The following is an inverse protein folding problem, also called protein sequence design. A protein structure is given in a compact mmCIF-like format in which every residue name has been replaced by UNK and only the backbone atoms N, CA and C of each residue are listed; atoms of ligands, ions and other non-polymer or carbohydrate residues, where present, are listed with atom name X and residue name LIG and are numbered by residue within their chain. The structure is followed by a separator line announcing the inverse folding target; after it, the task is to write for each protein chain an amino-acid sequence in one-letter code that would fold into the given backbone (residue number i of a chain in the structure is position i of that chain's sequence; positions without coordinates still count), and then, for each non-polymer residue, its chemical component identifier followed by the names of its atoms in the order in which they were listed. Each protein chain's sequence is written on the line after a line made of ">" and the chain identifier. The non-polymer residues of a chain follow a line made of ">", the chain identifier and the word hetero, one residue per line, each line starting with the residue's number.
data_IF_893213264515
#
_entry.id   IF_893213264515
#
_cell.length_a   1.000
_cell.length_b   1.000
_cell.length_c   1.000
_cell.angle_alpha   90.00
_cell.angle_beta   90.00
_cell.angle_gamma   90.00
#
_symmetry.space_group_name_H-M   'P 1'
#
loop_
_entity.id
_entity.type
_entity.pdbx_description
1 polymer ?
#
# COMPACT_ATOMS: atom_id res chain seq x y z
N UNK A 1 -67.58 -16.13 -1.05
CA UNK A 1 -67.21 -16.02 0.06
C UNK A 1 -65.84 -15.76 -0.09
N UNK A 2 -65.70 -14.56 0.20
CA UNK A 2 -63.94 -13.82 0.02
C UNK A 2 -63.20 -14.20 1.33
N UNK A 3 -62.22 -14.76 1.12
CA UNK A 3 -60.75 -14.64 1.94
C UNK A 3 -59.32 -14.01 1.60
N UNK A 4 -59.12 -12.80 1.99
CA UNK A 4 -58.14 -12.44 1.58
C UNK A 4 -57.11 -12.31 2.19
N UNK A 5 -56.13 -12.58 1.92
CA UNK A 5 -54.77 -12.73 2.37
C UNK A 5 -54.16 -11.71 2.45
N UNK A 6 -53.01 -11.79 3.40
CA UNK A 6 -52.43 -10.05 3.71
C UNK A 6 -50.73 -10.34 3.23
N UNK A 7 -50.37 -9.96 2.13
CA UNK A 7 -48.79 -10.14 2.32
C UNK A 7 -48.23 -9.08 3.23
N UNK A 8 -47.10 -10.05 3.94
CA UNK A 8 -46.32 -9.62 5.07
C UNK A 8 -44.95 -9.61 4.38
N UNK A 9 -44.35 -8.47 3.88
CA UNK A 9 -43.03 -8.06 3.36
C UNK A 9 -42.05 -7.76 4.98
N UNK A 10 -41.45 -8.45 5.63
CA UNK A 10 -40.65 -9.01 5.98
C UNK A 10 -39.46 -7.89 5.76
N UNK A 11 -39.07 -6.74 6.41
CA UNK A 11 -38.53 -5.99 6.37
C UNK A 11 -37.02 -6.00 5.98
N UNK A 12 -36.44 -6.40 5.05
CA UNK A 12 -34.54 -7.08 6.04
C UNK A 12 -33.63 -5.60 6.29
N UNK A 13 -33.68 -6.17 7.72
CA UNK A 13 -33.48 -5.18 8.67
C UNK A 13 -31.34 -5.35 8.54
N UNK A 14 -31.04 -4.22 8.13
CA UNK A 14 -29.89 -3.63 7.12
C UNK A 14 -29.06 -3.51 8.55
N UNK A 15 -28.39 -4.99 8.88
CA UNK A 15 -27.30 -4.81 10.19
C UNK A 15 -26.23 -3.71 9.33
N UNK A 16 -26.38 -3.27 9.56
CA UNK A 16 -25.00 -1.91 10.22
C UNK A 16 -23.72 -2.50 11.02
N UNK A 17 -23.05 -3.34 10.74
CA UNK A 17 -22.10 -3.77 11.78
C UNK A 17 -21.26 -2.75 12.02
N UNK A 18 -21.65 -1.37 12.42
CA UNK A 18 -21.22 -0.97 13.60
C UNK A 18 -20.35 -1.54 14.43
N UNK A 19 -18.79 -1.89 14.21
CA UNK A 19 -18.64 -2.76 15.11
C UNK A 19 -18.17 -1.28 16.30
N UNK A 20 -18.46 -2.11 17.78
CA UNK A 20 -18.56 -0.78 18.90
C UNK A 20 -17.20 -0.96 19.00
N UNK A 21 -16.79 0.56 19.32
CA UNK A 21 -15.38 0.62 19.69
C UNK A 21 -15.51 0.66 21.62
N UNK A 22 -16.35 -0.41 21.67
CA UNK A 22 -16.62 -0.93 23.14
C UNK A 22 -14.28 -1.78 23.33
N UNK A 23 -13.58 -0.84 23.63
CA UNK A 23 -12.64 -1.17 24.46
C UNK A 23 -13.16 -1.48 25.88
N UNK A 24 -13.63 -2.31 26.21
CA UNK A 24 -13.90 -3.27 27.37
C UNK A 24 -12.70 -2.11 28.49
N UNK A 25 -12.78 -1.40 29.07
CA UNK A 25 -11.48 -0.93 29.91
C UNK A 25 -11.62 -2.00 31.25
N UNK A 26 -10.93 -2.74 30.80
CA UNK A 26 -10.74 -3.43 32.19
C UNK A 26 -9.25 -4.10 31.71
N UNK A 27 -8.17 -4.11 32.80
CA UNK A 27 -7.09 -4.83 32.44
C UNK A 27 -5.74 -4.45 31.94
N UNK A 28 -5.49 -3.34 31.88
CA UNK A 28 -4.33 -2.11 31.78
C UNK A 28 -3.99 -1.14 32.99
N UNK A 29 -3.85 -1.37 34.04
CA UNK A 29 -3.14 -0.32 35.04
C UNK A 29 -1.80 -0.72 34.78
N UNK A 30 -1.18 0.67 34.08
CA UNK A 30 0.16 0.45 33.34
C UNK A 30 0.67 1.64 32.52
N UNK A 31 -0.07 1.78 31.70
CA UNK A 31 -0.06 2.72 30.21
C UNK A 31 -0.19 4.30 30.59
N UNK A 32 0.77 4.87 31.17
CA UNK A 32 0.92 6.24 31.40
C UNK A 32 0.30 6.74 29.94
N UNK A 33 -0.78 7.21 29.91
CA UNK A 33 -1.70 8.34 28.79
C UNK A 33 -0.30 9.73 28.83
N UNK A 34 0.80 9.68 28.86
CA UNK A 34 2.04 10.79 28.15
C UNK A 34 2.46 10.42 27.26
N UNK A 35 2.65 9.23 26.43
CA UNK A 35 4.17 8.42 25.60
C UNK A 35 3.39 8.86 24.38
N UNK A 36 2.42 9.38 24.01
CA UNK A 36 2.29 9.75 22.78
C UNK A 36 1.86 11.43 22.68
N UNK A 37 1.84 12.31 23.58
CA UNK A 37 1.52 13.53 23.32
C UNK A 37 2.34 14.74 22.30
N UNK A 38 3.33 14.63 22.29
CA UNK A 38 4.37 15.33 21.28
C UNK A 38 4.16 14.98 19.67
N UNK A 39 3.63 13.52 19.51
CA UNK A 39 3.60 13.17 18.26
C UNK A 39 2.76 13.93 16.92
N UNK A 40 2.96 13.92 16.11
CA UNK A 40 2.42 14.03 14.85
C UNK A 40 0.92 13.68 14.37
N UNK A 41 -0.08 14.05 13.74
CA UNK A 41 -1.21 13.08 13.80
C UNK A 41 -0.76 12.09 12.68
N UNK A 42 0.08 12.63 11.85
CA UNK A 42 0.62 10.82 10.81
C UNK A 42 1.38 9.95 12.01
N UNK A 43 2.02 10.64 12.57
CA UNK A 43 2.93 9.68 13.56
C UNK A 43 1.80 8.70 14.21
N UNK A 44 0.92 9.18 14.98
CA UNK A 44 -0.25 8.56 15.33
C UNK A 44 -0.86 7.86 14.78
N UNK A 45 -1.03 7.98 13.64
CA UNK A 45 -2.37 7.11 12.72
C UNK A 45 -1.15 6.43 12.15
N UNK A 46 0.37 6.23 11.69
CA UNK A 46 1.32 5.53 11.55
C UNK A 46 1.13 3.93 12.19
N UNK A 47 1.23 4.70 13.58
CA UNK A 47 1.39 3.69 14.92
C UNK A 47 0.27 3.11 15.36
N UNK A 48 -0.80 3.41 15.05
CA UNK A 48 -2.39 2.94 15.48
C UNK A 48 -2.39 1.90 14.26
N UNK A 49 -2.30 1.98 12.82
CA UNK A 49 -2.24 1.17 11.86
C UNK A 49 -1.23 0.21 11.65
N UNK A 50 -0.06 0.26 12.55
CA UNK A 50 1.20 -0.90 12.45
C UNK A 50 0.59 -1.94 13.65
N UNK A 51 0.26 -0.99 15.05
CA UNK A 51 -0.40 -2.23 16.15
C UNK A 51 -1.59 -2.83 15.72
N UNK A 52 -2.77 -2.16 15.25
CA UNK A 52 -3.88 -2.94 14.36
C UNK A 52 -3.53 -3.86 13.29
N UNK A 53 -2.56 -3.42 12.62
CA UNK A 53 -2.02 -4.66 11.39
C UNK A 53 -0.87 -6.04 12.44
N UNK A 54 -0.53 -5.54 13.13
CA UNK A 54 0.87 -6.39 13.66
C UNK A 54 0.34 -7.42 14.87
N UNK A 55 -0.43 -8.06 15.44
CA UNK A 55 -0.73 -8.32 16.46
C UNK A 55 0.75 -8.46 17.74
N UNK A 56 1.39 -8.97 16.65
CA UNK A 56 2.84 -9.15 17.03
C UNK A 56 3.50 -7.83 18.11
N UNK A 57 3.25 -6.67 17.48
CA UNK A 57 3.47 -5.13 18.35
C UNK A 57 3.12 -5.06 19.61
N UNK A 58 4.16 -5.23 21.19
CA UNK A 58 2.69 -5.72 22.60
C UNK A 58 3.17 -3.78 22.74
N UNK A 59 3.80 -3.31 22.76
CA UNK A 59 3.78 -2.14 22.49
C UNK A 59 4.46 -0.72 22.21
N UNK A 60 4.11 0.42 22.35
CA UNK A 60 5.00 1.57 21.70
C UNK A 60 5.86 1.93 23.08
N UNK A 61 7.14 2.43 22.89
CA UNK A 61 8.09 3.01 24.08
C UNK A 61 8.61 4.07 23.26
N UNK A 62 8.70 5.33 23.94
CA UNK A 62 9.34 6.67 23.84
C UNK A 62 10.70 6.36 24.51
N UNK A 63 11.52 6.81 24.03
CA UNK A 63 12.34 7.24 24.56
C UNK A 63 14.06 8.37 24.21
N UNK A 64 14.46 8.26 24.60
CA UNK A 64 15.71 9.93 24.70
C UNK A 64 16.18 9.36 22.88
N UNK A 65 16.07 8.28 22.37
CA UNK A 65 16.87 7.85 21.26
C UNK A 65 15.92 7.66 19.85
N UNK A 66 14.48 8.13 20.81
CA UNK A 66 13.41 8.14 19.38
C UNK A 66 11.99 7.02 20.02
N UNK A 67 11.50 6.57 19.21
CA UNK A 67 10.21 5.42 19.64
C UNK A 67 9.94 4.57 18.65
N UNK A 68 10.09 3.31 19.56
CA UNK A 68 10.55 2.35 19.94
C UNK A 68 8.91 1.28 19.58
N UNK A 69 9.28 -0.32 18.47
CA UNK A 69 7.87 -1.01 18.73
C UNK A 69 8.80 -1.84 19.45
N UNK A 70 8.29 -2.75 20.64
CA UNK A 70 8.15 -3.90 21.71
C UNK A 70 7.53 -4.88 20.63
N UNK A 71 7.97 -5.92 20.33
CA UNK A 71 7.48 -7.16 19.54
C UNK A 71 7.67 -8.43 20.66
N UNK A 72 6.76 -9.10 20.17
CA UNK A 72 6.61 -10.74 20.83
C UNK A 72 8.13 -11.05 20.78
N UNK A 73 8.48 -11.90 22.05
CA UNK A 73 9.68 -12.20 22.41
C UNK A 73 10.95 -11.06 22.53
N UNK A 74 10.56 -9.79 22.89
CA UNK A 74 11.52 -8.62 23.55
C UNK A 74 11.90 -8.11 22.59
N UNK A 75 11.56 -8.40 21.44
CA UNK A 75 12.62 -7.47 20.26
C UNK A 75 11.97 -6.32 20.10
N UNK A 76 13.05 -5.74 19.74
CA UNK A 76 12.50 -4.47 19.87
C UNK A 76 13.08 -3.70 18.39
N UNK A 77 12.53 -2.48 17.42
CA UNK A 77 12.24 -1.91 16.32
C UNK A 77 12.17 -0.50 16.34
N UNK A 78 12.91 0.04 16.22
CA UNK A 78 12.79 1.60 16.37
C UNK A 78 12.07 2.27 14.59
N UNK A 79 10.70 2.78 15.82
CA UNK A 79 9.89 3.20 14.47
C UNK A 79 10.40 4.52 13.58
N UNK A 80 10.90 5.83 14.48
CA UNK A 80 11.56 6.57 14.57
C UNK A 80 12.96 6.99 15.01
N UNK A 81 13.75 7.71 14.94
CA UNK A 81 14.65 7.92 15.88
C UNK A 81 14.25 9.56 16.54
N UNK A 82 15.06 10.44 17.89
CA UNK A 82 14.39 11.57 18.32
C UNK A 82 14.71 12.70 16.99
N UNK A 83 15.72 12.49 16.45
CA UNK A 83 16.37 13.22 15.26
C UNK A 83 15.06 13.14 13.98
N UNK A 84 14.72 12.34 13.70
CA UNK A 84 13.77 12.00 12.07
C UNK A 84 12.27 12.60 13.21
N UNK A 85 12.08 12.18 14.26
CA UNK A 85 10.73 12.97 15.13
C UNK A 85 10.86 14.38 15.33
N UNK A 86 12.30 15.04 15.16
CA UNK A 86 12.17 16.37 15.49
C UNK A 86 12.45 17.20 13.63
N UNK A 87 12.61 16.42 12.71
CA UNK A 87 12.66 16.77 11.70
C UNK A 87 11.08 17.31 11.42
N UNK A 88 11.15 18.06 10.65
CA UNK A 88 9.67 17.82 10.15
C UNK A 88 9.23 16.95 9.26
N UNK A 89 8.13 16.54 8.78
CA UNK A 89 7.54 15.64 8.03
C UNK A 89 8.06 15.67 6.91
N UNK A 90 8.89 13.85 6.10
CA UNK A 90 9.65 14.38 5.23
C UNK A 90 8.75 15.05 3.71
N UNK A 91 8.99 16.36 3.68
CA UNK A 91 8.62 16.98 2.15
C UNK A 91 8.64 15.89 1.25
N UNK A 92 7.73 15.91 0.11
CA UNK A 92 7.62 15.14 -0.45
C UNK A 92 8.63 15.13 -1.65
N UNK A 93 9.22 16.65 -1.79
CA UNK A 93 10.25 16.26 -3.08
C UNK A 93 11.28 15.80 -2.04
N UNK A 94 11.93 15.88 -0.62
CA UNK A 94 13.07 15.12 -0.28
C UNK A 94 12.44 13.46 -0.96
N UNK A 95 11.95 12.53 -0.47
CA UNK A 95 11.65 11.47 -1.12
C UNK A 95 11.62 11.09 -2.55
N UNK A 96 10.72 12.12 -2.98
CA UNK A 96 10.90 11.99 -4.63
C UNK A 96 12.12 12.22 -5.16
N UNK A 97 12.88 13.26 -4.81
CA UNK A 97 14.32 13.16 -5.17
C UNK A 97 15.04 12.26 -4.49
N UNK A 98 15.56 11.76 -3.44
CA UNK A 98 15.91 10.65 -3.24
C UNK A 98 15.64 9.37 -3.73
N UNK A 99 14.28 9.13 -4.16
CA UNK A 99 13.97 7.76 -5.03
C UNK A 99 14.14 7.98 -6.39
N UNK A 100 14.34 9.21 -6.94
CA UNK A 100 14.80 9.34 -8.71
C UNK A 100 16.01 9.17 -8.64
N UNK A 101 17.37 10.08 -7.03
CA UNK A 101 18.63 9.61 -7.35
C UNK A 101 18.77 8.02 -7.13
N UNK A 102 18.22 7.71 -6.38
CA UNK A 102 18.23 5.76 -6.08
C UNK A 102 18.03 4.98 -7.32
N UNK A 103 16.41 5.42 -7.93
CA UNK A 103 17.00 4.66 -9.07
C UNK A 103 17.72 5.21 -10.47
N UNK A 104 18.21 5.82 -10.22
CA UNK A 104 19.49 6.23 -11.21
C UNK A 104 21.15 5.35 -10.56
N UNK A 105 21.13 5.21 -9.39
CA UNK A 105 22.48 4.91 -8.83
C UNK A 105 22.42 3.85 -7.78
N UNK A 106 20.69 2.76 -7.91
CA UNK A 106 21.08 1.27 -7.16
C UNK A 106 21.79 1.55 -6.13
N UNK A 107 21.83 2.50 -4.93
CA UNK A 107 22.83 2.11 -3.66
C UNK A 107 21.33 1.41 -2.78
N UNK A 108 22.23 0.43 -2.69
CA UNK A 108 21.46 -0.50 -1.12
C UNK A 108 20.70 -0.20 -0.16
N UNK A 109 22.13 0.88 0.30
CA UNK A 109 22.06 1.22 2.14
C UNK A 109 21.07 2.69 2.01
N UNK A 110 20.99 2.67 1.09
CA UNK A 110 19.80 4.17 1.62
C UNK A 110 18.41 3.89 0.49
N UNK A 111 17.98 2.60 0.51
CA UNK A 111 16.77 2.10 0.08
C UNK A 111 16.12 0.95 1.68
N UNK A 112 16.98 1.27 2.33
CA UNK A 112 16.40 0.22 3.75
C UNK A 112 15.97 1.83 4.61
N UNK A 113 15.00 2.12 4.98
CA UNK A 113 14.42 3.57 5.79
C UNK A 113 13.97 2.91 6.79
N UNK A 114 13.84 4.10 8.07
CA UNK A 114 13.03 3.43 9.05
C UNK A 114 11.48 3.51 8.91
N UNK A 115 10.60 2.78 9.93
CA UNK A 115 9.98 2.55 10.07
C UNK A 115 8.30 3.36 9.46
N UNK A 116 8.74 4.89 10.22
CA UNK A 116 7.90 5.48 10.01
C UNK A 116 8.54 5.90 8.38
N UNK A 117 9.46 6.38 7.83
CA UNK A 117 9.78 6.68 6.42
C UNK A 117 8.96 5.29 5.54
N UNK A 118 8.82 4.12 5.90
CA UNK A 118 8.08 3.30 5.08
C UNK A 118 6.53 3.38 4.92
N UNK A 119 6.08 4.21 5.75
CA UNK A 119 4.76 4.45 5.88
C UNK A 119 4.51 6.03 4.92
N UNK A 120 5.20 6.41 4.69
CA UNK A 120 4.97 8.01 4.40
C UNK A 120 4.30 8.24 3.40
N UNK A 121 4.59 7.53 2.29
CA UNK A 121 3.71 7.78 0.83
C UNK A 121 2.12 7.04 1.00
N UNK A 122 1.28 7.70 0.87
CA UNK A 122 0.35 6.83 1.63
C UNK A 122 -0.25 6.22 0.08
N UNK A 123 -0.81 5.15 0.07
CA UNK A 123 -1.29 4.09 -0.81
C UNK A 123 -2.73 4.37 -0.88
N UNK A 124 -2.97 4.55 -2.43
CA UNK A 124 -4.70 5.29 -2.86
C UNK A 124 -5.17 3.70 -3.56
N UNK A 125 -6.25 3.25 -3.01
CA UNK A 125 -6.50 2.14 -3.13
C UNK A 125 -7.57 1.93 -3.99
N UNK A 126 -8.07 3.25 -5.10
CA UNK A 126 -8.93 3.37 -6.28
C UNK A 126 -7.85 3.05 -7.44
N UNK A 127 -8.23 1.92 -8.08
CA UNK A 127 -7.76 1.20 -9.20
C UNK A 127 -8.09 2.00 -10.13
N UNK A 128 -9.00 2.86 -10.59
CA UNK A 128 -9.82 4.01 -11.37
C UNK A 128 -8.41 5.17 -11.25
N UNK A 129 -7.74 5.81 -10.38
CA UNK A 129 -7.07 6.72 -10.32
C UNK A 129 -6.34 6.55 -11.18
N UNK A 130 -5.93 8.31 -11.86
CA UNK A 130 -5.04 8.47 -12.72
C UNK A 130 -3.69 8.42 -12.40
N UNK A 131 -2.66 7.98 -13.51
CA UNK A 131 -1.50 7.13 -13.22
C UNK A 131 -0.59 7.88 -12.14
N UNK A 132 0.15 7.11 -11.75
CA UNK A 132 1.12 7.41 -10.62
C UNK A 132 2.25 9.00 -10.72
N UNK A 133 2.20 9.68 -10.46
CA UNK A 133 3.43 10.82 -10.20
C UNK A 133 4.58 10.14 -10.19
N UNK A 134 5.33 10.84 -11.09
CA UNK A 134 7.04 10.48 -11.46
C UNK A 134 7.09 10.80 -9.71
N UNK A 135 8.07 9.50 -9.51
CA UNK A 135 8.92 9.12 -8.16
C UNK A 135 8.36 8.52 -7.04
N UNK A 136 6.96 8.19 -7.02
CA UNK A 136 5.65 7.81 -6.45
C UNK A 136 5.44 6.42 -6.13
N UNK A 137 5.92 6.01 -5.26
CA UNK A 137 5.95 4.43 -5.07
C UNK A 137 5.20 4.30 -3.95
N UNK A 138 4.06 3.67 -3.20
CA UNK A 138 4.03 3.73 -1.76
C UNK A 138 4.16 2.35 -1.34
N UNK A 139 4.87 2.33 -0.53
CA UNK A 139 5.03 1.07 -0.14
C UNK A 139 5.98 0.04 -0.60
N UNK A 140 7.05 1.13 -1.29
CA UNK A 140 8.31 0.15 -2.01
C UNK A 140 9.53 0.63 -1.22
N UNK A 141 9.40 1.76 -0.14
CA UNK A 141 10.38 1.57 0.42
C UNK A 141 9.81 0.93 1.84
N UNK A 142 10.64 0.20 2.61
CA UNK A 142 10.59 -1.21 3.61
C UNK A 142 11.71 -0.45 4.27
N UNK A 143 11.11 -0.84 5.94
CA UNK A 143 12.08 -1.06 6.81
C UNK A 143 12.54 -2.45 7.19
N UNK A 144 14.10 -2.92 6.37
CA UNK A 144 14.29 -3.98 6.99
C UNK A 144 14.40 -4.87 7.89
N UNK A 145 14.74 -3.68 8.88
CA UNK A 145 14.45 -4.17 10.63
C UNK A 145 13.42 -4.79 10.81
N UNK A 146 12.58 -3.80 10.70
CA UNK A 146 10.87 -4.32 10.63
C UNK A 146 10.74 -5.57 10.52
N UNK A 147 10.75 -6.13 8.90
CA UNK A 147 10.16 -6.93 8.15
C UNK A 147 11.32 -8.43 8.98
N UNK A 148 12.49 -7.66 9.25
CA UNK A 148 13.27 -9.36 9.80
C UNK A 148 12.80 -9.10 11.03
N UNK A 149 12.37 -8.59 11.95
CA UNK A 149 12.05 -8.15 13.35
C UNK A 149 10.68 -9.49 13.19
N UNK A 150 9.74 -9.41 12.36
CA UNK A 150 8.50 -9.77 12.11
C UNK A 150 8.82 -11.29 11.58
N UNK A 151 9.04 -11.42 10.65
CA UNK A 151 8.87 -12.81 9.98
C UNK A 151 10.60 -13.74 9.95
N UNK A 152 11.73 -13.01 10.13
CA UNK A 152 13.27 -13.67 10.48
C UNK A 152 14.09 -13.35 9.65
N UNK A 153 15.48 -12.93 10.24
CA UNK A 153 16.48 -12.47 9.57
C UNK A 153 17.07 -12.99 7.99
N UNK A 154 17.01 -14.34 8.18
CA UNK A 154 17.91 -15.40 7.80
C UNK A 154 16.60 -16.34 7.03
N UNK A 155 17.07 -17.29 5.90
CA UNK A 155 16.20 -17.81 4.94
C UNK A 155 15.31 -19.09 5.70
N UNK A 156 16.20 -19.87 6.47
CA UNK A 156 15.87 -20.65 7.37
C UNK A 156 14.68 -20.26 8.07
N UNK A 157 14.77 -19.10 9.30
CA UNK A 157 14.15 -18.49 10.27
C UNK A 157 12.81 -18.20 9.59
N UNK A 158 12.77 -17.82 8.43
CA UNK A 158 11.49 -17.95 7.65
C UNK A 158 10.68 -18.70 6.69
N UNK A 159 11.35 -19.56 6.62
CA UNK A 159 11.03 -20.85 6.19
C UNK A 159 9.91 -21.50 7.18
N UNK A 160 10.59 -21.85 8.20
CA UNK A 160 9.96 -22.14 9.38
C UNK A 160 8.68 -21.29 9.31
N UNK A 161 8.03 -20.38 9.55
CA UNK A 161 7.09 -19.58 9.76
C UNK A 161 6.34 -19.63 8.44
N UNK A 162 7.03 -20.33 7.58
CA UNK A 162 5.88 -20.70 6.02
C UNK A 162 4.49 -21.13 6.23
N UNK A 163 3.65 -20.82 5.95
CA UNK A 163 2.05 -22.11 5.99
C UNK A 163 2.18 -21.98 4.13
N UNK A 164 1.04 -22.97 4.00
CA UNK A 164 0.78 -23.23 2.38
C UNK A 164 -1.14 -22.44 1.88
N UNK A 165 -0.74 -21.89 1.00
CA UNK A 165 -2.10 -21.53 0.63
C UNK A 165 -2.30 -21.81 -0.99
N UNK A 166 -3.18 -21.19 -1.19
CA UNK A 166 -3.60 -21.47 -2.90
C UNK A 166 -4.09 -20.45 -3.68
N UNK A 167 -4.03 -19.93 -4.96
CA UNK A 167 -4.31 -19.34 -5.81
C UNK A 167 -4.76 -19.89 -6.81
N UNK A 168 -6.26 -20.16 -7.12
CA UNK A 168 -6.82 -20.91 -8.27
C UNK A 168 -6.31 -22.25 -8.80
N UNK A 169 -6.03 -23.22 -7.43
CA UNK A 169 -5.68 -24.35 -7.48
C UNK A 169 -3.96 -24.23 -7.46
N UNK A 170 -3.39 -23.66 -7.73
CA UNK A 170 -1.82 -23.44 -7.44
C UNK A 170 -1.52 -23.39 -6.00
N UNK A 171 -0.59 -23.98 -5.11
CA UNK A 171 0.09 -23.98 -3.80
C UNK A 171 1.14 -22.72 -3.96
N UNK A 172 0.79 -22.00 -2.81
CA UNK A 172 1.36 -20.95 -2.75
C UNK A 172 2.00 -21.12 -0.94
N UNK A 173 3.61 -20.64 -1.18
CA UNK A 173 3.86 -20.66 0.52
C UNK A 173 3.69 -19.25 0.75
N UNK A 174 3.70 -18.80 2.09
CA UNK A 174 3.73 -17.59 2.58
C UNK A 174 3.53 -17.62 4.21
N UNK A 175 4.12 -16.06 4.38
CA UNK A 175 4.15 -16.20 5.88
C UNK A 175 3.33 -15.69 6.79
N UNK A 176 2.94 -15.85 7.75
CA UNK A 176 2.37 -15.42 9.20
C UNK A 176 0.37 -15.22 8.36
N UNK A 177 0.24 -13.92 8.53
CA UNK A 177 -1.59 -13.73 8.38
C UNK A 177 -1.32 -13.63 7.00
N UNK A 178 -0.46 -13.27 6.13
CA UNK A 178 -0.64 -13.41 4.41
C UNK A 178 -1.17 -14.53 3.80
N UNK A 179 -0.66 -15.89 4.51
CA UNK A 179 -1.52 -17.23 4.19
C UNK A 179 -2.78 -16.95 4.33
N UNK A 180 -3.82 -16.60 5.29
CA UNK A 180 -4.97 -16.28 5.80
C UNK A 180 -5.57 -15.39 4.59
N UNK A 181 -4.67 -14.01 4.27
CA UNK A 181 -5.32 -12.86 3.54
C UNK A 181 -5.01 -13.21 1.79
N UNK A 182 -4.28 -14.43 1.64
CA UNK A 182 -4.06 -14.99 0.36
C UNK A 182 -5.37 -15.62 0.06
N UNK A 183 -5.62 -16.74 0.98
CA UNK A 183 -6.77 -17.58 0.89
C UNK A 183 -8.56 -16.81 1.01
N UNK A 184 -8.39 -15.49 1.31
CA UNK A 184 -9.56 -14.83 1.17
C UNK A 184 -9.54 -14.46 -0.03
N UNK A 185 -8.56 -13.66 -1.08
CA UNK A 185 -7.86 -13.21 -1.83
C UNK A 185 -8.69 -14.42 -2.92
N UNK A 186 -8.10 -15.91 -2.64
CA UNK A 186 -8.68 -17.21 -3.43
C UNK A 186 -10.32 -17.26 -3.67
N UNK A 187 -10.78 -16.75 -2.41
CA UNK A 187 -12.19 -17.06 -2.44
C UNK A 187 -13.28 -15.86 -3.31
N UNK A 188 -12.51 -15.11 -3.51
CA UNK A 188 -12.99 -13.22 -3.80
C UNK A 188 -12.84 -14.27 -5.21
N UNK A 189 -11.95 -14.06 -6.21
CA UNK A 189 -11.08 -14.26 -7.42
C UNK A 189 -11.68 -15.70 -7.99
N UNK A 190 -12.49 -16.59 -7.17
CA UNK A 190 -13.42 -17.54 -7.96
C UNK A 190 -14.59 -17.34 -7.95
N UNK A 191 -15.03 -16.56 -7.37
CA UNK A 191 -16.12 -15.73 -7.56
C UNK A 191 -16.32 -15.05 -8.95
N UNK A 192 -15.53 -13.94 -9.02
CA UNK A 192 -15.23 -13.26 -10.14
C UNK A 192 -14.89 -14.08 -11.51
N UNK A 193 -14.20 -15.27 -11.09
CA UNK A 193 -13.81 -15.97 -12.58
C UNK A 193 -14.95 -16.78 -12.77
N UNK A 194 -15.59 -17.27 -12.15
CA UNK A 194 -17.05 -17.80 -12.35
C UNK A 194 -18.23 -16.65 -12.97
N UNK A 195 -17.89 -15.36 -13.04
CA UNK A 195 -18.64 -14.66 -13.77
C UNK A 195 -18.27 -14.46 -14.79
N UNK A 196 -16.82 -14.25 -14.74
CA UNK A 196 -15.52 -13.47 -15.67
C UNK A 196 -14.68 -14.33 -16.12
N UNK A 197 -14.59 -15.45 -16.81
CA UNK A 197 -13.78 -16.22 -17.03
C UNK A 197 -12.39 -15.83 -17.91
N UNK A 198 -12.80 -14.80 -18.18
CA UNK A 198 -11.58 -13.88 -18.78
C UNK A 198 -10.53 -13.79 -17.90
N UNK A 199 -10.44 -13.74 -16.81
CA UNK A 199 -9.47 -13.10 -15.30
C UNK A 199 -8.83 -14.37 -15.41
N UNK A 200 -8.83 -15.79 -15.68
CA UNK A 200 -8.25 -16.83 -15.48
C UNK A 200 -6.90 -16.33 -15.49
N UNK A 201 -6.42 -16.15 -17.34
CA UNK A 201 -5.25 -15.84 -17.87
C UNK A 201 -4.44 -15.19 -16.48
N UNK A 202 -5.14 -14.21 -15.88
CA UNK A 202 -4.48 -13.30 -15.56
C UNK A 202 -3.69 -13.75 -14.12
N UNK A 203 -4.61 -14.83 -13.50
CA UNK A 203 -4.38 -15.43 -12.19
C UNK A 203 -3.44 -16.22 -11.98
N UNK A 204 -2.41 -16.80 -13.21
CA UNK A 204 -1.42 -17.48 -12.81
C UNK A 204 -0.47 -17.23 -12.03
N UNK A 205 -0.44 -17.93 -10.93
CA UNK A 205 0.96 -17.51 -9.82
C UNK A 205 2.29 -17.80 -10.29
N UNK A 206 3.02 -17.56 -10.40
CA UNK A 206 4.48 -17.11 -10.49
C UNK A 206 5.75 -17.76 -8.80
N UNK A 207 4.62 -17.72 -8.34
CA UNK A 207 5.01 -17.94 -6.86
C UNK A 207 5.02 -17.12 -5.65
N UNK A 208 5.42 -17.25 -4.09
CA UNK A 208 5.09 -16.74 -3.22
C UNK A 208 6.40 -16.89 -2.63
N UNK A 209 7.15 -17.49 -1.49
CA UNK A 209 7.99 -17.33 -0.98
C UNK A 209 9.27 -17.97 -2.02
N UNK A 210 10.85 -16.67 -2.17
CA UNK A 210 11.13 -17.41 -2.44
C UNK A 210 12.79 -16.24 -2.01
N UNK A 211 13.43 -17.02 -1.18
CA UNK A 211 15.00 -16.28 -0.59
C UNK A 211 16.14 -15.75 -1.75
N UNK A 212 15.97 -14.42 -2.03
CA UNK A 212 16.76 -13.86 -2.98
C UNK A 212 16.91 -11.97 -2.98
N UNK A 213 17.94 -11.60 -3.48
CA UNK A 213 17.79 -9.97 -3.76
C UNK A 213 16.36 -9.72 -4.90
N UNK A 214 16.15 -8.39 -4.77
CA UNK A 214 15.29 -7.82 -6.27
C UNK A 214 16.46 -7.91 -7.40
N UNK A 215 15.98 -8.00 -8.50
CA UNK A 215 16.70 -8.62 -9.48
C UNK A 215 17.23 -6.76 -9.60
N UNK A 216 18.34 -7.01 -10.23
CA UNK A 216 19.54 -5.73 -10.33
C UNK A 216 20.00 -4.76 -8.62
N UNK A 217 19.54 -5.40 -7.86
CA UNK A 217 19.75 -4.51 -6.45
C UNK A 217 20.03 -5.50 -5.35
N UNK A 218 20.76 -5.08 -4.30
CA UNK A 218 21.34 -6.22 -2.86
C UNK A 218 20.26 -6.66 -2.49
N UNK A 219 19.28 -5.57 -2.36
CA UNK A 219 18.72 -5.50 -1.03
C UNK A 219 17.11 -7.27 -1.16
N UNK A 220 17.10 -7.88 -0.35
CA UNK A 220 15.94 -8.81 -0.36
C UNK A 220 14.88 -8.00 -0.89
N UNK A 221 14.06 -8.99 -1.78
CA UNK A 221 12.91 -8.84 -2.40
C UNK A 221 11.86 -9.67 -1.08
N UNK A 222 10.71 -8.99 -0.93
CA UNK A 222 9.90 -8.94 -0.29
C UNK A 222 9.17 -10.70 -0.54
N UNK A 223 8.88 -11.07 -1.67
CA UNK A 223 9.20 -12.82 -1.46
C UNK A 223 10.04 -13.91 -0.69
N UNK A 224 11.52 -13.15 -0.45
CA UNK A 224 12.63 -13.38 0.69
C UNK A 224 11.30 -13.45 2.19
N UNK A 225 10.54 -12.90 2.56
CA UNK A 225 9.87 -12.89 4.16
C UNK A 225 8.58 -13.37 3.71
N UNK A 226 7.82 -13.98 2.30
CA UNK A 226 7.10 -15.05 2.40
C UNK A 226 5.81 -13.86 2.11
N UNK A 227 5.62 -12.46 1.94
CA UNK A 227 4.70 -11.47 1.76
C UNK A 227 4.46 -10.97 0.53
N UNK A 228 4.99 -11.78 -0.57
CA UNK A 228 4.74 -11.05 -1.58
C UNK A 228 4.41 -12.33 -2.62
N UNK A 229 3.64 -12.07 -3.90
CA UNK A 229 3.17 -12.65 -4.79
C UNK A 229 3.31 -12.20 -6.03
N UNK A 230 3.39 -12.51 -6.93
CA UNK A 230 3.50 -12.25 -8.71
C UNK A 230 2.40 -13.22 -9.69
N UNK A 231 1.79 -12.31 -10.55
CA UNK A 231 0.36 -13.20 -10.99
C UNK A 231 0.90 -12.75 -12.52
N UNK A 232 0.96 -14.21 -13.47
CA UNK A 232 1.32 -13.59 -14.89
C UNK A 232 2.24 -12.92 -15.43
N UNK A 233 3.62 -12.82 -15.22
CA UNK A 233 4.58 -11.95 -15.74
C UNK A 233 4.64 -12.04 -17.37
N UNK A 234 4.03 -13.08 -17.72
CA UNK A 234 3.86 -12.83 -19.32
C UNK A 234 3.88 -11.27 -19.54
N UNK A 235 2.24 -11.62 -18.68
CA UNK A 235 0.87 -10.30 -19.41
C UNK A 235 1.59 -9.33 -18.48
N UNK A 236 2.06 -9.18 -17.28
CA UNK A 236 1.99 -7.87 -16.31
C UNK A 236 3.42 -8.13 -16.52
N UNK A 237 4.03 -7.20 -17.13
CA UNK A 237 5.97 -6.47 -17.23
C UNK A 237 6.41 -6.23 -15.99
N UNK A 238 7.44 -6.22 -15.66
CA UNK A 238 8.02 -5.65 -14.56
C UNK A 238 8.97 -4.07 -15.30
N UNK A 239 9.23 -3.10 -14.75
CA UNK A 239 9.47 -1.32 -15.36
C UNK A 239 10.67 -2.17 -16.16
N UNK A 240 11.93 -2.76 -15.45
CA UNK A 240 13.23 -3.06 -15.81
C UNK A 240 12.90 -3.70 -17.10
N UNK A 241 12.09 -4.42 -17.42
CA UNK A 241 11.49 -5.19 -18.42
C UNK A 241 10.92 -4.84 -19.73
N UNK A 242 10.16 -4.09 -19.44
CA UNK A 242 9.28 -3.57 -20.30
C UNK A 242 10.07 -2.09 -20.83
N UNK A 243 10.58 -1.61 -20.59
CA UNK A 243 11.83 -0.89 -20.84
C UNK A 243 11.23 0.77 -20.96
N UNK A 244 9.66 1.10 -20.25
CA UNK A 244 8.41 2.17 -20.66
C UNK A 244 8.76 2.91 -19.12
N UNK A 245 8.57 4.41 -19.11
CA UNK A 245 8.01 4.65 -17.95
C UNK A 245 7.00 4.51 -17.40
N UNK A 246 6.24 4.32 -18.20
CA UNK A 246 4.59 4.13 -18.10
C UNK A 246 4.18 3.63 -18.99
N UNK A 247 3.20 2.17 -17.92
CA UNK A 247 2.89 1.32 -18.52
C UNK A 247 1.46 1.40 -19.04
N UNK A 248 0.35 1.14 -20.22
CA UNK A 248 -0.86 0.66 -20.34
C UNK A 248 -1.29 0.42 -19.19
N UNK A 249 -1.06 -0.78 -18.52
CA UNK A 249 -1.55 -2.08 -17.78
C UNK A 249 -1.62 -1.43 -16.50
N UNK A 250 -1.12 -0.22 -16.26
CA UNK A 250 -1.03 0.61 -14.87
C UNK A 250 -2.29 1.21 -14.61
N UNK A 251 -3.23 1.58 -15.74
CA UNK A 251 -4.19 1.92 -15.83
C UNK A 251 -5.65 1.04 -16.20
N UNK A 252 -5.14 -0.09 -17.19
CA UNK A 252 -5.97 -1.06 -17.86
C UNK A 252 -5.81 -2.23 -17.05
N UNK A 253 -5.56 -2.85 -16.05
CA UNK A 253 -5.24 -3.77 -15.28
C UNK A 253 -6.67 -4.06 -14.37
N UNK A 254 -6.84 -5.24 -14.39
CA UNK A 254 -8.20 -5.39 -14.00
C UNK A 254 -8.42 -5.00 -12.54
N UNK A 255 -9.13 -4.11 -12.42
CA UNK A 255 -9.39 -3.38 -11.37
C UNK A 255 -10.17 -4.63 -10.12
N UNK A 256 -10.79 -5.69 -10.59
CA UNK A 256 -11.29 -6.45 -9.32
C UNK A 256 -10.44 -7.45 -9.20
N UNK A 257 -9.08 -7.44 -9.74
CA UNK A 257 -7.80 -8.44 -9.38
C UNK A 257 -7.48 -7.25 -8.52
N UNK A 258 -7.28 -6.69 -8.44
CA UNK A 258 -6.69 -5.43 -7.85
C UNK A 258 -7.37 -5.23 -6.24
N UNK A 259 -8.84 -4.57 -6.31
CA UNK A 259 -9.79 -5.10 -5.25
C UNK A 259 -9.24 -6.17 -4.41
N UNK A 260 -9.32 -7.16 -5.20
CA UNK A 260 -9.33 -8.27 -3.87
C UNK A 260 -8.48 -8.39 -3.29
N UNK A 261 -7.22 -7.79 -3.97
CA UNK A 261 -6.09 -7.98 -3.03
C UNK A 261 -6.08 -6.85 -2.31
N UNK A 262 -6.02 -5.82 -2.31
CA UNK A 262 -6.38 -4.85 -1.46
C UNK A 262 -7.00 -4.42 -0.47
N UNK A 263 -8.14 -5.56 -0.58
CA UNK A 263 -9.50 -6.17 0.17
C UNK A 263 -8.53 -6.58 1.51
N UNK A 264 -7.84 -7.30 1.21
CA UNK A 264 -7.09 -8.19 2.11
C UNK A 264 -5.61 -7.63 2.93
N UNK A 265 -5.22 -6.41 2.34
CA UNK A 265 -4.11 -6.14 2.94
C UNK A 265 -3.12 -6.31 2.13
N UNK A 266 -2.91 -6.34 1.16
CA UNK A 266 -2.31 -6.08 -0.20
C UNK A 266 -2.03 -4.62 -0.61
N UNK A 267 -0.53 -4.09 -1.41
CA UNK A 267 -0.82 -3.47 -1.96
C UNK A 267 -0.37 -4.07 -3.09
N UNK A 268 -0.51 -3.48 -4.30
CA UNK A 268 -0.17 -3.65 -5.83
C UNK A 268 0.98 -2.76 -6.19
N UNK A 269 2.18 -3.16 -7.04
CA UNK A 269 2.85 -2.75 -7.84
C UNK A 269 3.08 -1.95 -9.12
N UNK A 270 1.95 -1.85 -9.53
CA UNK A 270 1.33 -1.38 -10.99
C UNK A 270 1.16 0.14 -10.07
N UNK A 271 0.66 0.40 -9.42
CA UNK A 271 0.60 2.20 -8.47
C UNK A 271 1.98 2.64 -8.68
N UNK A 272 3.12 2.21 -8.23
CA UNK A 272 4.39 2.75 -8.27
C UNK A 272 5.18 3.37 -9.63
N UNK A 273 5.68 4.34 -9.41
CA UNK A 273 6.42 4.63 -10.41
C UNK A 273 7.75 4.27 -11.61
N UNK A 274 8.78 3.06 -10.65
CA UNK A 274 8.95 2.02 -10.97
C UNK A 274 7.83 0.90 -11.16
N UNK A 275 6.96 0.56 -11.85
CA UNK A 275 5.91 -0.48 -11.56
C UNK A 275 6.48 -2.08 -11.72
N UNK A 276 6.18 -2.68 -10.72
CA UNK A 276 5.65 -4.34 -10.91
C UNK A 276 4.53 -5.24 -11.47
N UNK A 277 4.02 -4.42 -12.50
CA UNK A 277 2.44 -5.12 -12.81
C UNK A 277 2.34 -6.19 -12.38
N UNK A 278 2.95 -7.59 -12.05
CA UNK A 278 2.94 -8.92 -12.05
C UNK A 278 2.70 -8.82 -10.51
N UNK A 279 3.10 -7.91 -9.28
CA UNK A 279 3.64 -7.80 -8.34
C UNK A 279 2.70 -7.62 -6.96
N UNK A 280 1.96 -8.29 -5.96
CA UNK A 280 1.27 -7.88 -4.65
C UNK A 280 2.36 -8.11 -3.89
N UNK A 281 1.97 -7.26 -2.88
CA UNK A 281 2.99 -7.36 -1.33
C UNK A 281 1.56 -7.31 0.03
N UNK A 282 1.84 -8.11 0.83
CA UNK A 282 0.88 -8.22 1.79
C UNK A 282 1.58 -6.55 2.93
N UNK A 283 1.28 -5.55 3.28
CA UNK A 283 1.34 -4.28 3.69
C UNK A 283 0.00 -4.33 4.06
N UNK A 284 -0.27 -4.87 5.38
CA UNK A 284 -1.37 -4.70 6.14
C UNK A 284 -1.68 -3.03 7.02
N UNK A 285 -0.61 -2.71 7.22
CA UNK A 285 -0.02 -1.49 7.85
C UNK A 285 -0.71 -0.28 6.63
N UNK A 286 -0.18 -0.53 5.33
CA UNK A 286 -0.21 0.67 4.64
C UNK A 286 -1.98 0.85 3.80
N UNK A 287 -2.11 -0.38 4.07
CA UNK A 287 -3.61 -0.34 3.48
C UNK A 287 -4.67 -0.15 4.54
N UNK A 288 -4.48 -0.04 5.92
CA UNK A 288 -5.02 0.26 7.49
C UNK A 288 -5.07 1.94 7.16
N UNK A 289 -3.99 2.46 6.80
CA UNK A 289 -3.75 3.93 6.86
C UNK A 289 -4.75 4.50 5.26
N UNK A 290 -4.35 4.09 4.40
CA UNK A 290 -4.87 4.14 3.48
C UNK A 290 -6.57 4.41 3.26
N UNK A 291 -7.10 3.51 4.45
CA UNK A 291 -8.61 3.59 4.75
C UNK A 291 -8.75 4.82 5.65
N UNK A 292 -7.82 4.71 6.93
CA UNK A 292 -8.06 5.84 7.88
C UNK A 292 -8.22 7.09 7.27
N UNK A 293 -7.38 7.62 6.12
CA UNK A 293 -6.97 8.66 5.03
C UNK A 293 -8.31 8.88 4.42
N UNK A 294 -8.91 7.73 3.91
CA UNK A 294 -9.91 7.92 2.81
C UNK A 294 -11.45 8.02 3.90
N UNK A 295 -11.25 7.84 5.21
CA UNK A 295 -12.36 8.33 6.33
C UNK A 295 -12.29 9.83 6.52
N UNK A 296 -11.44 9.93 7.05
CA UNK A 296 -10.57 11.35 7.28
C UNK A 296 -11.21 12.67 5.86
N UNK A 297 -10.96 12.01 4.70
CA UNK A 297 -11.07 12.80 3.91
C UNK A 297 -12.93 13.14 3.07
N UNK A 298 -13.36 11.82 3.32
CA UNK A 298 -15.07 11.57 3.42
C UNK A 298 -15.81 12.31 4.68
N UNK A 299 -15.22 12.40 5.59
CA UNK A 299 -15.89 13.16 6.75
C UNK A 299 -15.72 14.45 6.97
N UNK A 300 -15.31 15.20 5.85
CA UNK A 300 -15.16 16.54 5.80
C UNK A 300 -14.02 17.46 6.58
N UNK A 301 -13.04 16.43 7.01
CA UNK A 301 -12.12 16.86 8.08
C UNK A 301 -11.03 17.22 7.16
N UNK A 302 -11.11 18.99 7.32
CA UNK A 302 -10.24 19.66 6.37
C UNK A 302 -8.63 20.08 7.50
N UNK A 303 -8.16 18.74 8.31
CA UNK A 303 -7.17 18.35 9.29
C UNK A 303 -6.02 17.94 8.61
N UNK A 304 -5.99 17.12 7.08
CA UNK A 304 -4.54 16.61 6.88
C UNK A 304 -4.29 17.91 5.69
N UNK A 305 -4.10 19.19 5.57
CA UNK A 305 -3.42 20.24 4.87
C UNK A 305 -2.00 19.71 4.68
N UNK A 306 -1.17 19.32 3.91
CA UNK A 306 0.03 18.57 4.29
C UNK A 306 0.16 17.23 3.76
N UNK A 307 -0.69 16.41 3.22
CA UNK A 307 -0.66 15.28 2.80
C UNK A 307 -0.21 15.52 1.39
N UNK A 308 1.05 14.70 0.32
CA UNK A 308 0.90 14.87 -0.92
C UNK A 308 -0.09 14.04 -1.60
N UNK A 309 -0.66 14.54 -2.10
CA UNK A 309 -1.77 13.91 -2.96
C UNK A 309 -3.04 14.80 -3.05
N UNK A 310 -3.19 16.03 -2.94
CA UNK A 310 -4.07 16.99 -3.06
C UNK A 310 -3.93 17.80 -4.61
N UNK A 311 -4.29 17.24 -5.64
CA UNK A 311 -3.66 18.10 -6.79
C UNK A 311 -4.89 18.64 -7.06
N UNK A 312 -4.47 20.28 -6.26
CA UNK A 312 -5.69 21.43 -6.75
C UNK A 312 -5.87 21.19 -7.92
N UNK A 313 -7.27 21.40 -7.96
CA UNK A 313 -8.32 21.48 -9.57
C UNK A 313 -7.94 22.75 -9.43
N UNK A 314 -7.53 23.07 -10.64
CA UNK A 314 -6.96 24.26 -11.09
C UNK A 314 -8.11 24.23 -12.16
N UNK A 315 -8.99 25.32 -11.96
CA UNK A 315 -10.49 25.64 -12.85
C UNK A 315 -9.64 26.61 -13.73
N UNK A 316 -9.14 25.55 -14.22
CA UNK A 316 -8.37 26.07 -16.39
C UNK A 316 -9.32 26.62 -17.13
N UNK A 317 -10.45 28.07 -17.45
CA UNK A 317 -10.71 27.98 -18.39
C UNK A 317 -10.70 27.39 -19.85
N UNK A 318 -10.47 26.22 -20.05
CA UNK A 318 -10.09 25.83 -21.61
C UNK A 318 -10.72 27.05 -22.85
N UNK A 319 -9.90 27.96 -23.02
CA UNK A 319 -10.28 28.85 -24.35
C UNK A 319 -10.17 28.10 -25.19
N UNK A 320 -11.39 28.41 -25.91
CA UNK A 320 -11.57 27.90 -27.48
C UNK A 320 -10.46 28.02 -28.50
N UNK A 321 -9.71 27.54 -29.63
CA UNK A 321 -9.16 28.16 -30.19
C UNK A 321 -10.07 28.10 -31.18
N UNK A 322 -10.86 29.48 -31.47
CA UNK A 322 -10.81 30.36 -33.40
C UNK A 322 -10.77 31.79 -33.01
N UNK A 323 -9.82 32.22 -33.84
CA UNK A 323 -9.68 33.69 -34.44
C UNK A 323 -8.28 33.96 -34.39
N UNK A 324 -7.58 33.53 -35.71
CA UNK A 324 -6.55 34.77 -35.99
C UNK A 324 -6.68 34.21 -37.89
N UNK A 325 -8.02 35.04 -38.44
CA UNK A 325 -7.40 35.61 -39.59
C UNK A 325 -7.34 36.91 -39.83
N UNK A 326 -6.28 37.22 -40.19
CA UNK A 326 -6.08 38.77 -40.70
C UNK A 326 -4.35 39.44 -40.89
N UNK A 327 -4.26 39.90 -41.73
CA UNK A 327 -3.01 40.72 -42.60
C UNK A 327 -1.66 40.27 -41.72
N UNK A 328 -0.61 40.76 -42.84
CA UNK A 328 -0.42 41.31 -44.26
C UNK A 328 0.43 40.96 -44.53
N UNK A 329 0.92 40.66 -45.66
CA UNK A 329 2.12 40.49 -46.73
C UNK A 329 2.82 42.24 -46.58
N UNK A 330 4.19 41.84 -46.52
CA UNK A 330 5.27 42.63 -46.81
C UNK A 330 6.52 41.99 -47.43
N UNK A 331 6.49 42.35 -48.45
CA UNK A 331 7.78 42.25 -49.42
C UNK A 331 9.04 42.56 -48.55
N UNK A 332 10.21 42.24 -49.12
CA UNK A 332 11.50 42.95 -48.76
C UNK A 332 12.51 41.99 -48.99
N UNK A 333 13.42 41.52 -49.61
CA UNK A 333 14.35 42.03 -50.56
C UNK A 333 16.15 41.78 -50.08
N UNK A 334 16.78 40.95 -50.57
CA UNK A 334 18.34 41.46 -50.17
C UNK A 334 19.09 41.17 -49.34
N UNK A 335 20.17 40.36 -49.49
CA UNK A 335 21.26 39.68 -49.18
C UNK A 335 21.60 38.50 -49.19
#
# INVERSE_FOLDING_TARGET
>A
CMGRHPSRWGGLLLWLLLLPLCCTAETAAGERGGELSGLSAEDRINLLCLRSAYPQIRAVESGPDGIWLRLEGERRVLYASAAELAAHPYDDATLLDREQRLARRLDPARMDVSLRASMHLPYLPDPERAATPLGYSPGRWRSYAFLKALYGADAATVRRGLGVTSLQGRKVRMSGAAVRALAAVDGRLREAVRQRPELKPWLVSAGGFLWRPIAGEQRLSPHSFGIAIDLSPQRAPYWRWARMERHPLQQSYDSEIVRAFEAEGFIWGGKWHEYDLMHFEYRPEIMAKARVLHQLETAGGSGLEGLPGGAERDGGTVASPHDLSGVGAAEGSNG
#
